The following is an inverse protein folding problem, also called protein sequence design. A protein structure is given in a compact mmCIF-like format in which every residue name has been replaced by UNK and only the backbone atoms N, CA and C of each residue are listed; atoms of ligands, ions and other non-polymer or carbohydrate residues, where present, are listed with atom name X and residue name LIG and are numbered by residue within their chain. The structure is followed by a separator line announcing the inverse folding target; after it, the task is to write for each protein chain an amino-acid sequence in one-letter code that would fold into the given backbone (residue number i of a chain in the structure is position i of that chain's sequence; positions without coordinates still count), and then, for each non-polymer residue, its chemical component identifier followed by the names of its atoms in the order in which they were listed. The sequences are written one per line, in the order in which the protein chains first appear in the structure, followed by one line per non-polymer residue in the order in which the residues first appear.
data_IF_190758551893
#
_entry.id   IF_190758551893
#
_cell.length_a   1.000
_cell.length_b   1.000
_cell.length_c   1.000
_cell.angle_alpha   90.00
_cell.angle_beta   90.00
_cell.angle_gamma   90.00
#
_symmetry.space_group_name_H-M   'P 1'
#
loop_
_entity.id
_entity.type
_entity.pdbx_description
1 polymer ?
#
# COMPACT_ATOMS: atom_id res chain seq x y z
N UNK A 1 29.31 -26.60 14.02
CA UNK A 1 29.52 -24.86 13.47
C UNK A 1 28.18 -24.97 12.31
N UNK A 2 27.32 -25.74 13.18
CA UNK A 2 25.58 -25.94 12.20
C UNK A 2 24.92 -25.10 12.37
N UNK A 3 24.52 -24.09 13.54
CA UNK A 3 23.00 -24.03 14.30
C UNK A 3 22.82 -22.68 13.71
N UNK A 4 23.94 -21.48 13.11
CA UNK A 4 23.88 -20.26 13.00
C UNK A 4 23.29 -20.43 11.41
N UNK A 5 23.58 -21.64 10.59
CA UNK A 5 23.47 -21.04 8.98
C UNK A 5 22.10 -21.36 8.95
N UNK A 6 21.48 -22.73 9.37
CA UNK A 6 20.20 -23.01 9.68
C UNK A 6 19.39 -21.87 10.30
N UNK A 7 19.98 -21.07 11.22
CA UNK A 7 18.77 -20.10 11.69
C UNK A 7 18.64 -18.81 10.60
N UNK A 8 19.74 -17.98 10.05
CA UNK A 8 20.02 -17.30 8.70
C UNK A 8 19.13 -18.27 7.61
N UNK A 9 18.84 -19.12 7.42
CA UNK A 9 17.99 -20.16 6.34
C UNK A 9 16.44 -19.81 6.83
N UNK A 10 16.27 -20.17 8.19
CA UNK A 10 14.73 -19.71 8.13
C UNK A 10 14.79 -18.16 8.73
N UNK A 11 15.26 -17.81 9.04
CA UNK A 11 15.12 -16.17 9.00
C UNK A 11 14.83 -15.58 7.11
N UNK A 12 15.92 -15.56 6.19
CA UNK A 12 16.16 -15.48 5.02
C UNK A 12 14.70 -15.83 4.96
N UNK A 13 13.97 -17.00 4.88
CA UNK A 13 12.80 -17.57 4.48
C UNK A 13 11.22 -17.18 5.43
N UNK A 14 11.61 -16.78 6.50
CA UNK A 14 10.40 -15.52 7.17
C UNK A 14 10.33 -14.69 6.65
N UNK A 15 11.64 -13.96 5.84
CA UNK A 15 11.70 -12.17 5.63
C UNK A 15 11.14 -12.49 3.85
N UNK A 16 11.19 -13.76 3.42
CA UNK A 16 10.55 -13.99 1.97
C UNK A 16 9.05 -13.86 2.18
N UNK A 17 8.53 -14.66 3.32
CA UNK A 17 7.33 -14.83 3.74
C UNK A 17 6.63 -13.69 4.11
N UNK A 18 6.80 -12.92 4.88
CA UNK A 18 7.11 -11.52 5.35
C UNK A 18 6.70 -10.44 4.25
N UNK A 19 7.44 -10.28 3.34
CA UNK A 19 7.72 -9.82 2.06
C UNK A 19 6.93 -9.85 1.14
N UNK A 20 6.35 -11.33 1.18
CA UNK A 20 4.83 -11.76 0.40
C UNK A 20 3.55 -11.49 0.95
N UNK A 21 3.47 -11.23 2.10
CA UNK A 21 2.21 -10.24 2.62
C UNK A 21 1.94 -9.25 2.60
N UNK A 22 3.68 -8.11 2.23
CA UNK A 22 3.17 -6.84 2.45
C UNK A 22 2.63 -5.76 1.00
N UNK A 23 2.63 -6.61 -0.12
CA UNK A 23 2.12 -6.06 -1.64
C UNK A 23 0.79 -6.70 -1.08
N UNK A 24 0.28 -7.26 -0.64
CA UNK A 24 -1.16 -7.72 -0.71
C UNK A 24 -2.05 -6.47 0.23
N UNK A 25 -1.52 -6.06 1.15
CA UNK A 25 -2.18 -5.55 2.14
C UNK A 25 -1.65 -3.76 1.72
N UNK A 26 -0.67 -3.73 0.80
CA UNK A 26 -0.75 -2.24 0.59
C UNK A 26 -1.69 -2.56 -1.02
N UNK A 27 -1.99 -3.31 -1.80
CA UNK A 27 -3.16 -3.04 -2.17
C UNK A 27 -4.54 -3.31 -1.70
N UNK A 28 -4.56 -3.66 -0.83
CA UNK A 28 -5.82 -3.65 0.21
C UNK A 28 -6.15 -2.32 0.54
N UNK A 29 -5.20 -1.67 1.48
CA UNK A 29 -5.42 -0.52 1.78
C UNK A 29 -5.53 0.99 0.53
N UNK A 30 -4.81 0.45 -0.54
CA UNK A 30 -5.34 1.21 -1.86
C UNK A 30 -6.47 0.99 -2.19
N UNK A 31 -7.30 -0.21 -2.45
CA UNK A 31 -8.74 -0.01 -2.41
C UNK A 31 -9.54 0.58 -1.34
N UNK A 32 -9.49 0.37 -0.15
CA UNK A 32 -9.83 1.16 0.61
C UNK A 32 -9.69 2.84 0.96
N UNK A 33 -8.47 3.28 0.56
CA UNK A 33 -8.36 4.75 -0.21
C UNK A 33 -9.04 5.10 -0.95
N UNK A 34 -9.01 3.62 -2.07
CA UNK A 34 -9.63 4.56 -3.24
C UNK A 34 -11.44 4.35 -3.13
N UNK A 35 -11.75 3.80 -2.56
CA UNK A 35 -13.41 3.82 -2.60
C UNK A 35 -13.49 4.88 -1.76
N UNK A 36 -12.76 5.71 -0.20
CA UNK A 36 -12.96 6.78 -0.14
C UNK A 36 -12.93 7.97 -0.57
N UNK A 37 -11.77 7.88 -1.61
CA UNK A 37 -11.38 8.80 -2.66
C UNK A 37 -12.67 8.87 -3.72
N UNK A 38 -13.51 7.86 -3.96
CA UNK A 38 -14.26 8.00 -4.76
C UNK A 38 -15.96 8.40 -4.26
N UNK A 39 -15.72 8.08 -3.00
CA UNK A 39 -17.29 8.19 -2.25
C UNK A 39 -17.22 10.28 -1.94
N UNK A 40 -16.25 10.77 -1.26
CA UNK A 40 -15.43 12.05 -1.48
C UNK A 40 -15.90 12.95 -2.58
N UNK A 41 -15.35 12.39 -3.87
CA UNK A 41 -15.20 12.94 -5.25
C UNK A 41 -16.61 12.89 -5.59
N UNK A 42 -17.26 11.71 -5.94
CA UNK A 42 -18.60 11.82 -6.07
C UNK A 42 -19.09 12.79 -5.55
N UNK A 43 -19.07 12.72 -4.07
CA UNK A 43 -19.64 13.94 -3.34
C UNK A 43 -19.69 15.53 -3.74
N UNK A 44 -18.30 15.37 -3.69
CA UNK A 44 -17.99 17.05 -4.26
C UNK A 44 -18.98 17.34 -5.37
N UNK A 45 -18.84 16.12 -6.82
CA UNK A 45 -19.37 16.40 -7.88
C UNK A 45 -20.86 16.44 -7.80
N UNK A 46 -21.60 15.86 -7.23
CA UNK A 46 -23.18 16.06 -6.72
C UNK A 46 -23.63 17.19 -5.95
N UNK A 47 -22.90 17.16 -5.03
CA UNK A 47 -23.30 18.28 -4.30
C UNK A 47 -22.54 19.87 -3.67
N UNK A 48 -21.41 19.80 -4.70
CA UNK A 48 -20.85 21.08 -4.63
C UNK A 48 -20.09 21.28 -3.66
N UNK A 49 -19.85 20.72 -2.73
CA UNK A 49 -19.32 20.59 -1.13
C UNK A 49 -18.04 21.35 -1.35
N UNK A 50 -17.78 22.45 -0.86
CA UNK A 50 -16.00 22.22 -0.83
C UNK A 50 -15.31 21.68 0.23
N UNK A 51 -15.83 21.05 1.24
CA UNK A 51 -15.18 20.40 2.23
C UNK A 51 -15.11 18.75 1.65
N UNK A 52 -15.92 17.95 1.20
CA UNK A 52 -15.67 17.31 0.42
C UNK A 52 -14.38 17.14 -0.91
N UNK A 53 -14.82 18.20 -1.53
CA UNK A 53 -13.18 18.28 -2.24
C UNK A 53 -11.80 18.37 -1.69
N UNK A 54 -12.16 19.34 -0.29
CA UNK A 54 -10.72 18.85 0.29
C UNK A 54 -10.50 17.65 0.74
N UNK A 55 -11.63 16.72 0.96
CA UNK A 55 -11.08 15.53 2.04
C UNK A 55 -10.81 14.88 0.43
N UNK A 56 -11.21 14.47 -0.37
CA UNK A 56 -11.32 13.92 -1.98
C UNK A 56 -9.72 14.60 -2.37
N UNK A 57 -9.07 15.76 -1.64
CA UNK A 57 -7.73 16.19 -2.35
C UNK A 57 -6.88 15.26 -1.00
N UNK A 58 -7.26 14.99 0.20
CA UNK A 58 -6.40 14.69 1.18
C UNK A 58 -6.21 13.59 0.73
N UNK A 59 -7.32 12.72 0.24
CA UNK A 59 -7.58 10.95 0.35
C UNK A 59 -6.47 11.03 -0.96
N UNK A 60 -6.79 11.83 -1.80
CA UNK A 60 -5.66 11.17 -3.54
C UNK A 60 -4.26 11.63 -3.24
N UNK A 61 -3.60 12.53 -1.94
CA UNK A 61 -2.35 12.77 -2.02
C UNK A 61 -2.05 11.36 -0.69
N UNK A 62 -3.02 10.67 -0.05
CA UNK A 62 -2.99 9.78 0.60
C UNK A 62 -2.38 8.60 -0.60
N UNK A 63 -3.25 7.91 -1.14
CA UNK A 63 -3.49 7.38 -2.27
C UNK A 63 -2.18 7.20 -3.10
N UNK A 64 -1.45 9.16 -3.73
CA UNK A 64 -0.49 8.91 -3.85
C UNK A 64 0.97 8.42 -3.48
N UNK A 65 1.22 8.45 -2.03
CA UNK A 65 2.42 7.55 -1.57
C UNK A 65 2.16 6.10 -1.43
N UNK A 66 0.41 5.82 -1.35
CA UNK A 66 0.46 4.12 -1.59
C UNK A 66 1.15 3.45 -2.31
N UNK A 67 0.82 4.22 -3.89
CA UNK A 67 0.99 3.71 -5.27
C UNK A 67 2.34 4.10 -5.16
N UNK A 68 3.23 5.03 -4.89
CA UNK A 68 4.72 5.06 -4.59
C UNK A 68 5.88 3.93 -3.85
N UNK A 69 4.74 4.09 -2.46
CA UNK A 69 5.30 2.92 -2.26
C UNK A 69 5.02 1.14 -2.39
N UNK A 70 4.20 1.05 -3.32
CA UNK A 70 3.77 -0.29 -4.06
C UNK A 70 4.81 -0.38 -5.51
N UNK A 71 5.21 1.08 -6.00
CA UNK A 71 5.94 0.91 -7.12
C UNK A 71 7.24 0.46 -6.33
N UNK A 72 7.67 0.91 -5.43
CA UNK A 72 8.99 0.62 -4.87
C UNK A 72 9.12 -0.67 -4.19
N UNK A 73 8.11 -1.32 -3.78
CA UNK A 73 8.11 -2.70 -2.96
C UNK A 73 7.91 -3.16 -4.12
N UNK A 74 7.55 -3.52 -5.43
CA UNK A 74 7.40 -4.18 -6.42
C UNK A 74 8.77 -4.29 -7.05
N UNK A 75 9.23 -3.04 -7.18
CA UNK A 75 10.72 -2.60 -7.99
C UNK A 75 11.57 -3.65 -7.25
N UNK A 76 11.56 -3.79 -5.87
CA UNK A 76 12.40 -4.61 -4.73
C UNK A 76 12.36 -6.09 -5.07
N UNK A 77 11.01 -6.67 -4.79
CA UNK A 77 10.50 -8.28 -5.54
C UNK A 77 10.92 -8.48 -6.73
N UNK A 78 10.70 -7.45 -7.52
CA UNK A 78 11.35 -7.98 -8.88
C UNK A 78 12.93 -8.00 -9.09
N UNK A 79 13.70 -7.55 -8.24
CA UNK A 79 15.36 -7.80 -8.09
C UNK A 79 15.68 -9.02 -7.34
N UNK A 80 14.89 -9.70 -6.76
CA UNK A 80 15.37 -10.69 -5.64
C UNK A 80 14.95 -11.86 -6.97
#
# INVERSE_FOLDING_TARGET
MSFKVEYYFIFACLINLLNKNNMKELVENINETFEAFKTDAEAQLESGNKAAGTRARKTSLALEKLLKEFRKESIAASKK
#
